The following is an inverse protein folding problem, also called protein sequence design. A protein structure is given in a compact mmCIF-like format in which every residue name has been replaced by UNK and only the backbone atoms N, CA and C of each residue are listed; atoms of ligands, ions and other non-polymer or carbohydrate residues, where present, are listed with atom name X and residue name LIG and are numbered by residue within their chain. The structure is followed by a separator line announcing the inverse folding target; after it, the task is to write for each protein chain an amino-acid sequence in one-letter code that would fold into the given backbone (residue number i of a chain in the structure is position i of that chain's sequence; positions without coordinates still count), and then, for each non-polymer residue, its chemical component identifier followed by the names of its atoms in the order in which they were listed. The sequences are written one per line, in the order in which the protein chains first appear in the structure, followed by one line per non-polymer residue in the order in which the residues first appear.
data_IF_880261563588
#
_entry.id   IF_880261563588
#
_cell.length_a   1.000
_cell.length_b   1.000
_cell.length_c   1.000
_cell.angle_alpha   90.00
_cell.angle_beta   90.00
_cell.angle_gamma   90.00
#
_symmetry.space_group_name_H-M   'P 1'
#
loop_
_entity.id
_entity.type
_entity.pdbx_description
1 polymer ?
#
# COMPACT_ATOMS: atom_id res chain seq x y z
N UNK A 1 -24.79 64.33 0.66
CA UNK A 1 -25.27 63.52 1.50
C UNK A 1 -25.29 62.30 1.08
N UNK A 2 -24.19 61.33 1.75
CA UNK A 2 -24.69 60.23 1.28
C UNK A 2 -24.68 59.61 0.22
N UNK A 3 -23.82 58.39 -0.35
CA UNK A 3 -23.76 56.79 0.16
C UNK A 3 -22.52 56.26 0.08
N UNK A 4 -21.35 56.56 0.67
CA UNK A 4 -19.75 55.38 0.56
C UNK A 4 -20.71 54.06 1.03
N UNK A 5 -21.28 53.40 1.08
CA UNK A 5 -21.95 52.28 1.79
C UNK A 5 -21.78 50.85 1.17
N UNK A 6 -21.76 51.31 -0.74
CA UNK A 6 -22.28 49.92 -1.49
C UNK A 6 -21.08 49.15 -1.48
N UNK A 7 -19.85 50.06 -1.72
CA UNK A 7 -18.61 49.23 -2.54
C UNK A 7 -17.79 48.38 -0.84
N UNK A 8 -17.93 49.32 -0.01
CA UNK A 8 -17.47 48.85 1.41
C UNK A 8 -17.70 47.52 1.81
N UNK A 9 -19.42 46.87 1.17
CA UNK A 9 -20.44 45.59 1.53
C UNK A 9 -19.90 44.78 0.33
N UNK A 10 -19.45 45.19 -0.98
CA UNK A 10 -18.78 43.53 -1.42
C UNK A 10 -17.61 43.60 -1.53
N UNK A 11 -16.89 44.30 -0.92
CA UNK A 11 -15.57 44.07 -0.51
C UNK A 11 -15.13 43.27 0.65
N UNK A 12 -16.09 43.24 1.71
CA UNK A 12 -15.90 42.69 2.20
C UNK A 12 -16.48 41.73 2.68
N UNK A 13 -17.00 40.86 1.74
CA UNK A 13 -18.10 40.04 1.07
C UNK A 13 -16.77 38.90 0.60
N UNK A 14 -15.95 39.62 -0.47
CA UNK A 14 -14.95 38.93 -0.89
C UNK A 14 -13.43 38.25 -0.02
N UNK A 15 -13.62 39.90 0.56
CA UNK A 15 -12.15 38.97 1.80
C UNK A 15 -12.60 37.88 3.05
N UNK A 16 -14.17 38.13 2.96
CA UNK A 16 -14.52 36.72 4.27
C UNK A 16 -14.31 35.59 2.85
N UNK A 17 -14.79 35.75 2.18
CA UNK A 17 -14.82 34.18 1.20
C UNK A 17 -13.66 33.94 0.59
N UNK A 18 -12.30 34.92 0.13
CA UNK A 18 -11.05 34.45 0.38
C UNK A 18 -10.30 33.92 2.06
N UNK A 19 -11.02 34.50 2.37
CA UNK A 19 -10.68 34.10 4.33
C UNK A 19 -10.63 32.94 4.32
N UNK A 20 -12.10 32.30 4.52
CA UNK A 20 -13.00 31.46 4.23
C UNK A 20 -12.12 29.89 3.35
N UNK A 21 -12.16 30.47 2.39
CA UNK A 21 -11.36 29.35 1.20
C UNK A 21 -9.97 28.73 1.95
N UNK A 22 -9.40 30.02 2.01
CA UNK A 22 -7.78 29.82 2.71
C UNK A 22 -8.01 28.96 3.69
N UNK A 23 -9.29 29.27 5.02
CA UNK A 23 -9.19 28.43 6.17
C UNK A 23 -9.89 27.14 5.45
N UNK A 24 -10.72 27.07 4.53
CA UNK A 24 -10.97 25.62 4.54
C UNK A 24 -9.82 24.94 3.81
N UNK A 25 -8.82 25.20 3.15
CA UNK A 25 -7.58 24.81 2.42
C UNK A 25 -6.78 24.61 3.57
N UNK A 26 -6.64 25.12 4.29
CA UNK A 26 -5.54 24.70 5.77
C UNK A 26 -6.49 23.95 6.49
N UNK A 27 -7.28 23.71 6.77
CA UNK A 27 -8.00 22.42 7.51
C UNK A 27 -8.34 21.09 6.30
N UNK A 28 -8.12 21.25 5.44
CA UNK A 28 -8.00 20.80 4.65
C UNK A 28 -6.61 19.51 4.40
N UNK A 29 -5.61 20.58 4.46
CA UNK A 29 -4.00 20.06 4.39
C UNK A 29 -4.14 19.70 6.08
N UNK A 30 -4.16 20.17 6.95
CA UNK A 30 -4.78 19.40 8.14
C UNK A 30 -5.06 17.83 8.24
N UNK A 31 -6.47 17.66 7.85
CA UNK A 31 -6.82 16.09 7.34
C UNK A 31 -6.08 15.79 6.57
N UNK A 32 -5.30 15.87 5.23
CA UNK A 32 -4.31 14.81 4.36
C UNK A 32 -2.84 14.63 5.38
N UNK A 33 -2.61 15.47 6.23
CA UNK A 33 -1.41 15.02 7.03
C UNK A 33 -1.55 14.20 8.52
N UNK A 34 -2.42 12.62 8.09
CA UNK A 34 -2.76 12.13 9.57
C UNK A 34 -1.50 11.33 10.37
N UNK A 35 -1.24 11.45 11.39
CA UNK A 35 -0.12 10.85 12.11
C UNK A 35 0.06 9.29 11.93
N UNK A 36 -1.02 8.71 11.28
CA UNK A 36 -1.62 7.06 11.22
C UNK A 36 -0.20 6.34 10.51
N UNK A 37 0.57 7.38 9.91
CA UNK A 37 1.73 6.69 8.80
C UNK A 37 3.16 6.82 9.36
N UNK A 38 3.14 7.36 10.16
CA UNK A 38 4.35 7.40 11.46
C UNK A 38 4.40 6.23 12.24
N UNK A 39 3.12 6.17 12.92
CA UNK A 39 3.53 4.81 14.29
C UNK A 39 3.30 3.42 13.95
N UNK A 40 4.29 2.98 13.22
CA UNK A 40 4.62 1.83 12.57
C UNK A 40 5.60 0.96 13.86
N UNK A 41 4.33 0.84 15.25
CA UNK A 41 4.94 0.13 16.13
C UNK A 41 4.87 -1.48 16.37
N UNK A 42 5.83 -2.46 16.42
CA UNK A 42 5.39 -3.74 17.13
C UNK A 42 5.35 -3.68 18.13
N UNK A 43 4.28 -4.83 18.20
CA UNK A 43 4.19 -4.91 19.66
C UNK A 43 3.56 -6.36 19.60
N UNK A 44 4.43 -7.45 19.39
CA UNK A 44 4.74 -8.41 20.92
C UNK A 44 3.96 -9.19 21.40
N UNK A 45 4.03 -10.70 21.69
CA UNK A 45 3.47 -12.28 21.82
C UNK A 45 2.77 -12.13 22.64
N UNK A 46 1.70 -12.52 21.78
CA UNK A 46 1.11 -14.13 23.25
C UNK A 46 0.53 -15.21 22.43
N UNK A 47 1.49 -15.78 22.58
CA UNK A 47 1.06 -17.35 21.93
C UNK A 47 0.27 -17.91 23.67
N UNK A 48 -0.78 -18.32 23.86
CA UNK A 48 -1.66 -18.81 24.06
C UNK A 48 -3.26 -18.74 24.20
N UNK A 49 -3.80 -20.06 23.88
CA UNK A 49 -5.18 -19.91 23.77
C UNK A 49 -5.74 -20.08 22.83
N UNK A 50 -5.71 -21.39 22.20
CA UNK A 50 -6.79 -21.81 21.41
C UNK A 50 -8.23 -21.76 22.77
N UNK A 51 -9.16 -20.88 22.69
CA UNK A 51 -10.47 -20.88 22.98
C UNK A 51 -11.45 -20.96 21.84
N UNK A 52 -12.08 -22.08 21.26
CA UNK A 52 -13.30 -22.01 20.77
C UNK A 52 -14.59 -21.70 22.04
N UNK A 53 -14.69 -20.20 21.47
CA UNK A 53 -16.53 -19.80 21.76
C UNK A 53 -16.97 -19.48 20.83
N UNK A 54 -18.84 -20.33 20.62
CA UNK A 54 -19.16 -19.75 19.30
C UNK A 54 -20.30 -18.50 19.41
N UNK A 55 -20.81 -18.33 18.44
CA UNK A 55 -21.97 -17.83 18.31
C UNK A 55 -21.68 -15.91 18.63
N UNK A 56 -21.38 -15.84 17.49
CA UNK A 56 -22.41 -14.27 16.98
C UNK A 56 -23.05 -14.38 15.70
N UNK A 57 -24.18 -13.90 16.09
CA UNK A 57 -25.46 -13.71 14.84
C UNK A 57 -25.49 -12.55 14.39
N UNK A 58 -24.98 -12.74 13.43
CA UNK A 58 -25.12 -11.05 12.39
C UNK A 58 -26.43 -11.57 10.93
N UNK A 59 -27.61 -11.14 11.08
CA UNK A 59 -28.23 -10.64 10.45
C UNK A 59 -27.82 -10.20 9.23
N UNK A 60 -27.08 -10.58 8.29
CA UNK A 60 -26.65 -9.82 7.00
C UNK A 60 -26.92 -10.63 6.17
N UNK A 61 -28.06 -10.60 4.75
CA UNK A 61 -28.53 -11.32 3.75
C UNK A 61 -27.88 -10.95 2.43
N UNK A 62 -26.79 -11.88 2.48
CA UNK A 62 -25.39 -11.51 1.53
C UNK A 62 -25.08 -13.75 1.49
N UNK A 63 -26.23 -13.94 0.39
CA UNK A 63 -26.29 -15.52 0.21
C UNK A 63 -24.85 -15.46 -0.74
N UNK A 64 -23.82 -15.35 -0.58
CA UNK A 64 -22.61 -15.92 -1.46
C UNK A 64 -21.64 -15.90 -0.37
N UNK A 65 -21.39 -16.78 0.29
CA UNK A 65 -20.55 -17.61 1.26
C UNK A 65 -20.96 -18.50 2.17
N UNK A 66 -21.04 -19.59 1.89
CA UNK A 66 -20.78 -20.64 2.64
C UNK A 66 -20.61 -22.24 2.27
N UNK A 67 -19.60 -22.03 0.97
CA UNK A 67 -19.28 -22.88 0.54
C UNK A 67 -17.35 -23.07 0.91
N UNK A 68 -16.98 -21.63 1.01
CA UNK A 68 -15.58 -21.20 1.15
C UNK A 68 -15.04 -21.91 2.77
N UNK A 69 -15.79 -21.61 3.39
CA UNK A 69 -15.91 -22.06 5.17
C UNK A 69 -15.44 -23.34 5.42
N UNK A 70 -16.25 -24.26 4.84
CA UNK A 70 -16.25 -25.82 4.82
C UNK A 70 -14.64 -26.59 4.03
N UNK A 71 -15.17 -25.63 2.73
CA UNK A 71 -13.65 -26.55 1.91
C UNK A 71 -12.29 -26.11 2.35
N UNK A 72 -11.55 -25.50 3.05
CA UNK A 72 -10.83 -25.18 4.24
C UNK A 72 -10.50 -25.96 5.58
N UNK A 73 -11.20 -26.96 6.12
CA UNK A 73 -11.56 -27.19 6.95
C UNK A 73 -10.33 -28.42 7.26
N UNK A 74 -10.24 -29.07 6.36
CA UNK A 74 -9.15 -30.33 6.45
C UNK A 74 -8.08 -30.07 5.10
N UNK A 75 -7.05 -29.23 5.79
CA UNK A 75 -6.07 -28.68 5.29
C UNK A 75 -4.59 -30.14 4.71
N UNK A 76 -4.24 -30.66 3.96
CA UNK A 76 -3.45 -31.76 3.69
C UNK A 76 -2.54 -31.30 3.59
N UNK A 77 -1.82 -30.76 4.25
CA UNK A 77 -0.33 -30.24 4.00
C UNK A 77 0.61 -31.03 3.31
N UNK A 78 1.07 -31.92 3.26
CA UNK A 78 1.86 -33.62 2.91
C UNK A 78 1.88 -33.14 1.39
N UNK A 79 0.56 -33.31 0.73
CA UNK A 79 -0.33 -32.83 -0.27
C UNK A 79 0.24 -31.85 -1.17
N UNK A 80 0.09 -30.73 -0.35
CA UNK A 80 0.47 -29.29 -0.55
C UNK A 80 1.96 -29.36 -0.84
N UNK A 81 2.93 -29.95 0.31
CA UNK A 81 3.95 -29.98 0.19
C UNK A 81 4.55 -30.62 -1.15
N UNK A 82 3.81 -31.72 -2.05
CA UNK A 82 4.46 -32.62 -2.97
C UNK A 82 3.61 -31.68 -4.23
N UNK A 83 3.09 -30.67 -4.13
CA UNK A 83 2.59 -30.10 -5.12
C UNK A 83 3.71 -28.52 -5.15
N UNK A 84 3.97 -28.38 -4.06
CA UNK A 84 5.22 -27.76 -4.01
C UNK A 84 6.66 -27.82 -4.85
N UNK A 85 6.81 -29.30 -4.16
CA UNK A 85 8.27 -30.13 -4.86
C UNK A 85 7.55 -29.83 -6.37
N UNK A 86 6.69 -30.19 -7.13
CA UNK A 86 6.30 -30.44 -8.30
C UNK A 86 6.47 -28.97 -8.94
N UNK A 87 5.53 -28.22 -8.45
CA UNK A 87 5.72 -27.02 -9.01
C UNK A 87 7.41 -25.96 -8.96
N UNK A 88 8.06 -26.33 -8.04
CA UNK A 88 9.45 -25.82 -7.52
C UNK A 88 10.55 -26.56 -8.83
N UNK A 89 10.38 -27.79 -9.02
CA UNK A 89 10.97 -28.30 -9.83
C UNK A 89 11.16 -27.65 -11.60
N UNK A 90 9.77 -27.48 -12.12
CA UNK A 90 9.55 -26.61 -13.29
C UNK A 90 10.19 -25.25 -13.20
N UNK A 91 10.19 -24.76 -12.12
CA UNK A 91 10.66 -22.80 -11.77
C UNK A 91 11.82 -23.58 -12.16
N UNK A 92 12.44 -24.68 -11.50
CA UNK A 92 14.15 -24.30 -11.36
C UNK A 92 15.03 -25.01 -12.34
N UNK A 93 14.34 -25.81 -13.43
CA UNK A 93 14.49 -25.99 -14.71
C UNK A 93 14.63 -25.20 -15.63
N UNK A 94 13.50 -24.02 -15.66
CA UNK A 94 13.53 -22.48 -16.12
C UNK A 94 14.47 -21.98 -15.74
N UNK A 95 14.56 -21.65 -14.56
CA UNK A 95 15.98 -20.83 -14.14
C UNK A 95 17.14 -21.38 -14.14
N UNK A 96 17.56 -22.90 -14.58
CA UNK A 96 18.91 -23.19 -14.94
C UNK A 96 18.91 -22.87 -16.35
N UNK A 97 17.90 -22.94 -17.27
CA UNK A 97 17.85 -22.62 -18.50
C UNK A 97 17.74 -20.92 -18.77
N UNK A 98 17.70 -20.18 -18.37
CA UNK A 98 17.74 -19.33 -18.15
C UNK A 98 19.15 -18.61 -17.51
N UNK A 99 20.17 -18.98 -16.95
CA UNK A 99 21.40 -18.78 -16.60
C UNK A 99 21.33 -17.91 -15.31
N UNK A 100 22.59 -17.75 -14.31
CA UNK A 100 22.46 -17.26 -13.32
C UNK A 100 22.40 -15.68 -13.22
N UNK A 101 23.09 -15.29 -15.10
CA UNK A 101 23.56 -13.76 -15.30
C UNK A 101 21.77 -13.42 -15.52
N UNK A 102 20.83 -14.10 -15.43
CA UNK A 102 19.59 -13.74 -15.82
C UNK A 102 18.94 -13.39 -14.41
N UNK A 103 19.32 -13.95 -13.29
CA UNK A 103 18.09 -14.42 -12.05
C UNK A 103 17.84 -13.40 -11.66
N UNK A 104 18.66 -12.24 -11.47
CA UNK A 104 17.88 -10.49 -11.00
C UNK A 104 17.48 -9.73 -11.99
N UNK A 105 17.44 -10.39 -13.27
CA UNK A 105 16.48 -9.61 -14.27
C UNK A 105 14.35 -9.94 -13.85
N UNK A 106 14.30 -9.19 -13.56
CA UNK A 106 12.55 -9.06 -13.20
C UNK A 106 11.97 -9.43 -14.36
N UNK A 107 12.16 -8.79 -15.26
CA UNK A 107 11.36 -8.82 -16.84
C UNK A 107 11.61 -10.29 -17.46
N UNK A 108 12.87 -10.84 -16.89
CA UNK A 108 12.66 -12.36 -17.04
C UNK A 108 12.32 -13.61 -16.84
N UNK A 109 12.18 -13.30 -15.36
CA UNK A 109 11.91 -14.20 -14.48
C UNK A 109 9.90 -13.83 -14.34
N UNK A 110 9.50 -12.65 -13.94
CA UNK A 110 8.23 -12.54 -13.87
C UNK A 110 7.27 -13.36 -14.09
N UNK A 111 7.59 -14.01 -15.25
CA UNK A 111 6.51 -14.76 -16.33
C UNK A 111 6.34 -16.25 -15.55
N UNK A 112 7.82 -16.64 -15.11
CA UNK A 112 7.84 -17.97 -14.64
C UNK A 112 7.56 -18.38 -13.06
N UNK A 113 8.05 -17.25 -12.00
CA UNK A 113 7.45 -16.99 -11.30
C UNK A 113 6.09 -16.51 -11.11
N UNK A 114 5.60 -15.72 -11.43
CA UNK A 114 4.09 -15.95 -11.41
C UNK A 114 3.21 -16.86 -11.91
N UNK A 115 3.92 -18.21 -12.36
CA UNK A 115 3.66 -19.59 -13.12
C UNK A 115 3.90 -20.47 -12.09
N UNK A 116 4.69 -20.68 -11.60
CA UNK A 116 4.96 -20.97 -10.22
C UNK A 116 3.85 -20.49 -9.00
N UNK A 117 3.74 -19.27 -9.00
CA UNK A 117 2.83 -19.00 -7.71
C UNK A 117 1.53 -19.16 -7.88
N UNK A 118 0.59 -19.12 -9.10
CA UNK A 118 -0.64 -19.93 -9.38
C UNK A 118 -0.49 -21.41 -9.71
N UNK A 119 0.85 -21.72 -9.93
CA UNK A 119 0.84 -23.47 -9.45
C UNK A 119 0.91 -23.71 -8.06
N UNK A 120 1.34 -23.16 -7.06
CA UNK A 120 1.14 -23.12 -5.48
C UNK A 120 -0.61 -22.72 -5.29
N UNK A 121 -1.07 -21.55 -5.73
CA UNK A 121 -2.78 -21.65 -5.14
C UNK A 121 -3.24 -22.31 -5.78
N UNK A 122 -3.14 -23.05 -7.12
CA UNK A 122 -3.81 -24.02 -7.58
C UNK A 122 -3.88 -25.29 -6.49
N UNK A 123 -2.43 -25.69 -5.75
CA UNK A 123 -2.12 -27.02 -5.34
C UNK A 123 -2.74 -26.13 -3.66
N UNK A 124 -2.53 -25.36 -3.58
CA UNK A 124 -3.28 -25.25 -2.01
C UNK A 124 -4.96 -25.49 -2.17
N UNK A 125 -5.81 -25.42 -3.41
CA UNK A 125 -7.17 -25.10 -3.47
C UNK A 125 -7.03 -27.03 -3.39
N UNK A 126 -6.56 -27.54 -4.18
CA UNK A 126 -6.10 -29.14 -4.52
C UNK A 126 -6.10 -30.04 -3.21
N UNK A 127 -5.47 -29.46 -2.52
CA UNK A 127 -5.11 -29.60 -0.68
C UNK A 127 -5.97 -29.34 0.34
N UNK A 128 -7.05 -28.62 0.12
CA UNK A 128 -7.75 -28.36 1.15
C UNK A 128 -7.17 -26.78 1.91
N UNK A 129 -6.15 -25.76 1.84
CA UNK A 129 -5.28 -25.17 2.06
C UNK A 129 -5.68 -23.68 1.79
N UNK A 130 -5.88 -23.01 2.70
CA UNK A 130 -5.80 -21.87 1.98
C UNK A 130 -4.77 -21.14 1.87
N UNK A 131 -4.61 -20.26 0.79
CA UNK A 131 -3.94 -19.69 0.15
C UNK A 131 -3.50 -18.25 0.77
N UNK A 132 -2.77 -17.14 1.20
CA UNK A 132 -1.55 -17.82 1.49
C UNK A 132 -1.21 -18.68 2.58
N UNK A 133 -0.05 -19.72 2.40
CA UNK A 133 0.04 -20.56 4.12
C UNK A 133 1.65 -20.70 4.36
N UNK A 134 1.54 -21.19 5.76
CA UNK A 134 3.25 -21.27 6.22
C UNK A 134 4.13 -22.45 5.06
N UNK A 135 3.40 -23.49 4.18
CA UNK A 135 3.99 -23.99 3.30
C UNK A 135 4.60 -23.44 2.12
N UNK A 136 3.44 -22.78 1.53
CA UNK A 136 4.11 -21.32 0.14
C UNK A 136 5.05 -21.03 0.88
N UNK A 137 5.08 -20.09 2.03
CA UNK A 137 5.81 -19.21 2.26
C UNK A 137 7.33 -19.91 2.53
N UNK A 138 7.61 -20.85 3.55
CA UNK A 138 8.57 -21.50 3.02
C UNK A 138 9.57 -22.12 1.63
N UNK A 139 8.27 -22.38 0.91
CA UNK A 139 8.91 -22.58 -0.29
C UNK A 139 9.38 -21.42 -1.00
N UNK A 140 8.65 -20.32 -0.89
CA UNK A 140 8.92 -19.03 -1.74
C UNK A 140 10.29 -17.89 -1.39
N UNK A 141 10.67 -18.60 0.48
CA UNK A 141 11.47 -18.10 0.95
C UNK A 141 12.71 -19.08 0.60
N UNK A 142 12.98 -19.74 0.40
CA UNK A 142 13.97 -21.46 -0.22
C UNK A 142 14.41 -21.10 -1.54
N UNK A 143 12.84 -20.51 -2.47
CA UNK A 143 13.46 -19.88 -3.61
C UNK A 143 13.82 -18.33 -3.97
N UNK A 144 13.44 -17.75 -3.00
CA UNK A 144 14.46 -16.61 -2.81
C UNK A 144 15.85 -16.82 -2.44
N UNK A 145 16.46 -17.55 -1.69
CA UNK A 145 17.46 -17.63 -1.25
C UNK A 145 18.11 -18.35 -2.22
N UNK A 146 17.66 -19.59 -3.17
CA UNK A 146 18.58 -20.01 -4.06
C UNK A 146 18.79 -19.47 -4.96
N UNK A 147 18.10 -18.79 -5.56
CA UNK A 147 17.73 -18.08 -6.89
C UNK A 147 17.99 -16.45 -6.86
N UNK A 148 17.78 -15.37 -5.53
CA UNK A 148 17.46 -14.25 -5.89
C UNK A 148 18.83 -13.75 -4.71
N UNK A 149 19.52 -14.59 -3.62
CA UNK A 149 20.18 -14.05 -2.74
C UNK A 149 21.60 -13.03 -3.10
N UNK A 150 22.18 -13.26 -4.09
CA UNK A 150 22.98 -12.45 -5.06
C UNK A 150 22.38 -10.71 -5.60
N UNK A 151 21.27 -10.89 -5.80
CA UNK A 151 20.77 -9.95 -6.14
C UNK A 151 20.67 -8.85 -5.58
N UNK A 152 21.43 -7.67 -5.87
CA UNK A 152 21.91 -6.20 -5.18
C UNK A 152 20.45 -5.43 -5.53
N UNK A 153 19.69 -5.11 -4.31
CA UNK A 153 18.77 -4.19 -4.29
C UNK A 153 18.80 -2.91 -4.80
N UNK A 154 19.44 -2.90 -6.39
CA UNK A 154 19.36 -1.76 -7.34
C UNK A 154 18.23 -1.14 -7.63
N UNK A 155 17.01 -1.46 -7.40
CA UNK A 155 16.10 -1.03 -7.21
C UNK A 155 15.16 -0.44 -5.93
N UNK A 156 16.04 -0.46 -5.13
CA UNK A 156 16.08 0.19 -4.03
C UNK A 156 16.00 1.58 -4.97
N UNK A 157 14.18 2.21 -5.01
CA UNK A 157 14.43 3.71 -5.44
C UNK A 157 15.02 4.28 -3.72
N UNK A 158 16.50 4.51 -4.32
CA UNK A 158 16.87 5.60 -3.18
C UNK A 158 16.10 6.89 -2.85
N UNK A 159 15.35 6.54 -1.62
CA UNK A 159 14.78 7.92 -0.99
C UNK A 159 15.02 9.05 -1.63
N UNK A 160 14.37 9.72 -2.38
CA UNK A 160 14.85 11.00 -2.96
C UNK A 160 15.84 11.39 -2.16
N UNK A 161 17.28 12.31 -2.55
CA UNK A 161 18.06 12.67 -1.37
C UNK A 161 17.65 13.41 -0.72
N UNK A 162 17.92 13.96 0.89
CA UNK A 162 16.89 14.30 1.94
C UNK A 162 16.90 15.95 1.12
N UNK A 163 18.39 16.27 0.24
CA UNK A 163 17.92 17.77 0.16
C UNK A 163 16.54 17.71 -0.73
N UNK A 164 16.42 17.18 -1.51
CA UNK A 164 15.76 17.09 -2.53
C UNK A 164 13.92 17.01 -2.17
N UNK A 165 13.80 16.38 -0.99
CA UNK A 165 12.57 16.15 -0.14
C UNK A 165 11.95 17.18 0.71
N UNK A 166 13.66 18.02 1.20
CA UNK A 166 13.26 19.17 1.97
C UNK A 166 12.96 20.49 1.13
N UNK A 167 13.63 20.21 0.13
CA UNK A 167 13.54 21.42 -1.07
C UNK A 167 11.94 21.07 -1.76
N UNK A 168 11.09 19.84 -1.88
CA UNK A 168 10.32 19.92 -2.32
C UNK A 168 9.16 20.29 -0.91
N UNK A 169 9.04 20.22 0.22
CA UNK A 169 8.63 20.09 1.30
C UNK A 169 8.46 21.92 1.55
N UNK A 170 9.43 22.57 1.42
CA UNK A 170 9.61 24.03 2.02
C UNK A 170 8.98 24.88 1.01
N UNK A 171 9.23 24.60 -0.37
CA UNK A 171 9.15 25.35 -1.67
C UNK A 171 7.54 25.18 -1.54
N UNK A 172 6.34 24.52 -1.28
CA UNK A 172 5.10 25.13 -1.24
C UNK A 172 4.92 25.57 0.33
N UNK A 173 5.22 25.42 1.06
CA UNK A 173 5.21 26.58 2.69
C UNK A 173 5.46 28.08 2.09
N UNK A 174 6.83 27.83 1.20
CA UNK A 174 7.35 29.36 1.65
C UNK A 174 6.45 29.86 -0.27
N UNK A 175 6.05 29.51 -0.99
CA UNK A 175 5.12 29.95 -2.40
C UNK A 175 4.31 30.37 -2.34
N UNK A 176 3.63 29.36 -0.99
CA UNK A 176 2.19 29.87 -1.01
C UNK A 176 1.55 31.27 -0.28
N UNK A 177 2.35 31.61 0.97
CA UNK A 177 2.17 33.06 1.95
C UNK A 177 2.78 34.11 0.76
N UNK A 178 3.84 33.87 -0.46
CA UNK A 178 4.00 34.97 -1.03
C UNK A 178 3.47 35.14 -1.95
N UNK A 179 2.92 34.11 -3.37
CA UNK A 179 1.50 34.48 -3.46
C UNK A 179 0.32 34.68 -3.13
N UNK A 180 -0.14 34.46 -1.59
CA UNK A 180 -0.88 35.28 -1.00
C UNK A 180 -0.92 36.65 -0.84
N UNK A 181 0.19 36.90 -0.61
CA UNK A 181 0.76 38.65 -0.10
C UNK A 181 0.60 39.10 -1.18
N UNK A 182 1.26 38.84 -2.55
CA UNK A 182 1.07 39.53 -3.30
C UNK A 182 -0.38 39.66 -4.20
N UNK A 183 -1.36 38.94 -4.24
CA UNK A 183 -2.23 38.60 -4.40
C UNK A 183 -3.14 39.74 -3.47
N UNK A 184 -2.89 39.83 -2.45
CA UNK A 184 -3.68 40.72 -1.40
C UNK A 184 -3.55 42.34 -1.54
N UNK A 185 -2.03 42.35 -1.86
CA UNK A 185 -1.09 43.52 -1.80
C UNK A 185 -1.64 44.39 -3.02
N UNK A 186 -1.77 43.30 -4.55
CA UNK A 186 -2.13 43.76 -6.04
C UNK A 186 -3.85 44.45 -5.85
N UNK A 187 -4.59 43.77 -4.73
CA UNK A 187 -5.91 43.54 -4.56
C UNK A 187 -6.14 45.04 -4.00
N UNK A 188 -5.51 45.66 -2.94
CA UNK A 188 -5.52 47.43 -2.01
C UNK A 188 -5.00 48.12 -2.92
N UNK A 189 -4.24 47.74 -3.53
CA UNK A 189 -3.62 48.68 -4.73
C UNK A 189 -4.44 49.40 -5.91
N UNK A 190 -5.25 48.59 -6.07
CA UNK A 190 -6.56 48.22 -7.29
C UNK A 190 -7.60 49.60 -6.83
N UNK A 191 -8.01 49.47 -5.03
CA UNK A 191 -9.08 49.56 -4.27
C UNK A 191 -8.86 51.27 -4.24
#
# INVERSE_FOLDING_TARGET
MLQPQLTHSLHVVDIYNLSCTMFYLSGLFLLLVDPSMIYGQMTEDNRTAFEERPNVTYEDNDSEDFQTQNFFSHCHEKMLKDYGRNCSQNFSEIMSELGEENWCNMEMVIRHYNSLTVCMESGSIESGCFYPNHVVEQLFVRIHRQYFSLCSNEEDLLDAPAGVVLVATLLPILLIPFIVYIVVWKSSLRD
#
